data_IF_434892921766
#
_entry.id   IF_434892921766
#
_cell.length_a   1.000
_cell.length_b   1.000
_cell.length_c   1.000
_cell.angle_alpha   90.00
_cell.angle_beta   90.00
_cell.angle_gamma   90.00
#
_symmetry.space_group_name_H-M   'P 1'
#
loop_
_entity.id
_entity.type
_entity.pdbx_description
1 polymer ?
#
# COMPACT_ATOMS: atom_id res chain seq x y z
N UNK A 1 -33.85 0.12 -5.42
CA UNK A 1 -32.61 0.81 -5.56
C UNK A 1 -31.60 0.80 -3.96
N UNK A 2 -30.87 0.17 -3.39
CA UNK A 2 -30.21 -0.29 -2.52
C UNK A 2 -29.18 1.39 -1.85
N UNK A 3 -29.17 1.98 -0.74
CA UNK A 3 -28.28 3.42 -0.42
C UNK A 3 -26.95 2.90 -0.52
N UNK A 4 -26.40 3.93 -1.81
CA UNK A 4 -24.85 4.06 -1.64
C UNK A 4 -24.18 4.18 -0.29
N UNK A 5 -23.09 3.07 -0.39
CA UNK A 5 -22.05 2.84 1.05
C UNK A 5 -21.93 4.53 1.77
N UNK A 6 -21.97 5.61 0.72
CA UNK A 6 -20.79 6.82 1.00
C UNK A 6 -21.99 7.69 1.44
N UNK A 7 -23.53 6.89 1.53
CA UNK A 7 -24.78 7.88 1.95
C UNK A 7 -24.63 8.44 3.56
N UNK A 8 -25.12 9.70 3.11
CA UNK A 8 -24.98 10.17 5.02
C UNK A 8 -26.33 9.53 5.86
N UNK A 9 -26.69 8.74 5.70
CA UNK A 9 -27.81 7.60 6.54
C UNK A 9 -26.90 6.42 7.19
N UNK A 10 -26.10 5.97 6.06
CA UNK A 10 -25.38 4.98 6.61
C UNK A 10 -24.05 5.29 6.84
N UNK A 11 -23.58 6.07 6.92
CA UNK A 11 -22.43 7.06 7.86
C UNK A 11 -23.38 7.22 8.88
N UNK A 12 -23.78 7.82 9.40
CA UNK A 12 -24.71 7.96 10.51
C UNK A 12 -25.11 6.97 11.68
N UNK A 13 -25.64 5.76 10.38
CA UNK A 13 -26.22 4.56 11.64
C UNK A 13 -24.55 3.40 11.59
N UNK A 14 -23.71 3.88 10.86
CA UNK A 14 -22.52 3.17 11.20
C UNK A 14 -21.72 4.18 12.36
N UNK A 15 -21.73 4.94 12.51
CA UNK A 15 -21.32 5.77 13.62
C UNK A 15 -21.71 5.31 14.85
N UNK A 16 -23.16 5.69 15.12
CA UNK A 16 -24.24 5.28 16.49
C UNK A 16 -23.82 3.52 16.44
N UNK A 17 -23.31 2.62 15.71
CA UNK A 17 -22.71 1.83 15.25
C UNK A 17 -22.08 1.12 16.51
N UNK A 18 -21.04 2.00 16.26
CA UNK A 18 -19.46 1.95 16.77
C UNK A 18 -19.29 2.16 18.33
N UNK A 19 -20.36 3.62 18.58
CA UNK A 19 -20.03 4.08 19.77
C UNK A 19 -20.99 2.82 20.38
N UNK A 20 -21.97 2.48 20.29
CA UNK A 20 -22.18 1.00 21.00
C UNK A 20 -21.50 0.15 21.14
N UNK A 21 -20.75 -0.54 20.11
CA UNK A 21 -19.64 -2.12 20.64
C UNK A 21 -18.51 -1.42 20.65
N UNK A 22 -18.18 0.09 20.72
CA UNK A 22 -16.94 0.08 21.31
C UNK A 22 -16.55 0.28 22.77
N UNK A 23 -17.58 0.45 23.55
CA UNK A 23 -18.13 -0.09 25.04
C UNK A 23 -17.89 -1.61 25.19
N UNK A 24 -18.49 -2.20 24.30
CA UNK A 24 -18.33 -4.01 24.55
C UNK A 24 -17.56 -4.41 24.18
N UNK A 25 -16.77 -4.22 22.99
CA UNK A 25 -15.32 -4.17 22.65
C UNK A 25 -14.64 -4.25 23.33
N UNK A 26 -14.26 -2.70 23.70
CA UNK A 26 -13.49 -2.38 25.09
C UNK A 26 -13.59 -3.30 26.29
N UNK A 27 -14.47 -3.38 26.82
CA UNK A 27 -14.65 -4.43 27.95
C UNK A 27 -14.31 -5.80 27.25
N UNK A 28 -14.40 -6.59 26.63
CA UNK A 28 -13.84 -7.95 26.20
C UNK A 28 -12.43 -7.67 25.72
N UNK A 29 -12.13 -6.95 25.35
CA UNK A 29 -10.46 -6.91 25.41
C UNK A 29 -10.02 -6.67 26.21
N UNK A 30 -10.61 -5.80 27.52
CA UNK A 30 -9.79 -5.45 28.66
C UNK A 30 -10.34 -6.78 29.53
N UNK A 31 -10.78 -7.94 29.52
CA UNK A 31 -11.28 -9.25 29.93
C UNK A 31 -10.37 -10.36 29.61
N UNK A 32 -10.21 -10.00 27.94
CA UNK A 32 -8.99 -10.73 27.68
C UNK A 32 -7.72 -10.76 28.28
N UNK A 33 -7.21 -9.22 28.10
CA UNK A 33 -5.97 -8.96 28.55
C UNK A 33 -5.78 -9.62 30.03
N UNK A 34 -6.64 -9.40 31.16
CA UNK A 34 -6.69 -9.76 32.37
C UNK A 34 -6.55 -11.49 32.09
N UNK A 35 -7.55 -11.77 31.60
CA UNK A 35 -7.78 -13.28 31.41
C UNK A 35 -5.89 -13.54 30.74
N UNK A 36 -5.23 -13.36 29.97
CA UNK A 36 -3.90 -13.75 29.50
C UNK A 36 -2.89 -12.89 30.12
N UNK A 37 -3.38 -12.17 31.32
CA UNK A 37 -1.60 -12.33 32.04
C UNK A 37 -2.39 -13.15 33.10
N UNK A 38 -3.42 -13.99 33.53
CA UNK A 38 -3.46 -15.02 34.85
C UNK A 38 -2.85 -16.31 34.17
N UNK A 39 -3.09 -16.58 32.68
CA UNK A 39 -2.36 -17.86 32.37
C UNK A 39 -0.48 -18.10 31.96
N UNK A 40 0.08 -18.45 32.48
CA UNK A 40 1.37 -18.78 32.52
C UNK A 40 1.93 -18.71 31.23
N UNK A 41 2.05 -18.11 30.60
CA UNK A 41 2.80 -17.50 29.33
C UNK A 41 3.76 -15.89 29.53
N UNK A 42 4.38 -15.68 30.39
CA UNK A 42 5.19 -14.21 30.06
C UNK A 42 5.68 -14.28 29.00
N UNK A 43 5.18 -13.62 27.90
CA UNK A 43 5.66 -13.34 26.49
C UNK A 43 6.73 -11.63 26.97
N UNK A 44 6.92 -11.51 28.23
CA UNK A 44 7.67 -10.24 28.57
C UNK A 44 9.17 -10.32 28.05
N UNK A 45 9.72 -11.57 28.00
CA UNK A 45 10.95 -11.69 27.25
C UNK A 45 10.99 -11.84 25.76
N UNK A 46 10.01 -12.01 25.04
CA UNK A 46 10.18 -11.78 23.79
C UNK A 46 9.74 -10.97 23.03
N UNK A 47 8.83 -10.11 23.89
CA UNK A 47 7.75 -8.46 23.62
C UNK A 47 8.67 -7.06 24.59
N UNK A 48 9.91 -6.86 24.17
CA UNK A 48 10.66 -5.85 24.74
C UNK A 48 9.62 -4.72 24.15
N UNK A 49 8.76 -3.93 24.77
CA UNK A 49 7.55 -2.90 24.51
C UNK A 49 9.20 -1.26 24.21
N UNK A 50 9.32 -1.27 23.09
CA UNK A 50 10.26 -0.20 23.12
C UNK A 50 9.38 1.10 22.68
N UNK A 51 9.48 2.06 23.70
CA UNK A 51 9.13 3.69 23.22
C UNK A 51 9.25 4.06 22.20
N UNK A 52 7.95 4.57 21.15
CA UNK A 52 8.22 5.55 19.99
C UNK A 52 9.05 6.29 19.90
N UNK A 53 9.96 7.33 20.85
CA UNK A 53 11.32 8.25 21.31
C UNK A 53 12.37 7.31 20.59
N UNK A 54 12.72 6.01 21.62
CA UNK A 54 13.56 5.07 21.25
C UNK A 54 14.25 4.78 20.18
N UNK A 55 12.08 4.48 19.26
CA UNK A 55 12.62 3.95 17.80
C UNK A 55 12.99 5.42 16.58
N UNK A 56 12.30 6.44 17.02
CA UNK A 56 12.95 7.54 16.57
C UNK A 56 14.60 7.74 16.66
N UNK A 57 14.85 7.72 17.31
CA UNK A 57 16.35 7.85 17.78
C UNK A 57 17.32 6.77 16.92
N UNK A 58 16.72 5.50 17.10
CA UNK A 58 17.47 4.82 16.44
C UNK A 58 17.29 5.13 14.65
N UNK A 59 16.27 5.54 14.56
CA UNK A 59 16.17 5.54 12.73
C UNK A 59 16.50 7.02 12.17
N UNK A 60 17.21 7.60 13.36
CA UNK A 60 17.83 9.01 13.21
C UNK A 60 19.82 8.57 13.02
N UNK A 61 20.03 7.93 14.21
CA UNK A 61 21.41 7.54 13.76
C UNK A 61 21.79 6.68 12.43
N UNK A 62 21.26 5.61 12.06
CA UNK A 62 21.44 5.28 10.14
C UNK A 62 21.39 6.02 9.20
N UNK A 63 20.85 7.25 9.66
CA UNK A 63 21.55 7.82 8.20
C UNK A 63 22.58 9.12 7.71
N UNK A 64 23.78 8.54 8.74
CA UNK A 64 24.97 9.28 8.24
C UNK A 64 25.43 7.84 7.38
N UNK A 65 25.28 8.22 6.36
CA UNK A 65 26.52 7.62 5.14
C UNK A 65 28.08 7.18 5.58
N UNK A 66 28.75 6.79 4.59
CA UNK A 66 29.47 6.81 3.70
C UNK A 66 29.57 5.53 3.10
N UNK A 67 29.01 5.93 1.47
CA UNK A 67 28.95 5.60 -0.19
C UNK A 67 30.21 4.21 0.12
N UNK A 68 30.20 2.72 -0.27
CA UNK A 68 31.24 2.16 -0.84
C UNK A 68 30.90 1.53 -1.79
N UNK A 69 31.22 1.02 -2.77
CA UNK A 69 30.92 -0.08 -3.87
C UNK A 69 31.96 -1.30 -3.25
N UNK A 70 31.38 -2.37 -4.01
CA UNK A 70 31.59 -3.79 -3.94
C UNK A 70 31.45 -4.54 -3.02
N UNK A 71 30.99 -5.65 -3.27
CA UNK A 71 31.03 -6.89 -3.65
C UNK A 71 30.82 -7.42 -1.60
N UNK A 72 29.55 -7.67 -1.28
CA UNK A 72 29.69 -8.73 -0.19
C UNK A 72 27.95 -9.84 -0.62
N UNK A 73 28.67 -10.89 -1.27
CA UNK A 73 27.14 -12.05 -1.11
C UNK A 73 27.24 -12.36 -0.01
N UNK A 74 26.05 -12.01 0.62
CA UNK A 74 25.72 -12.80 2.00
C UNK A 74 23.53 -12.88 1.51
N UNK A 75 23.57 -13.93 1.75
CA UNK A 75 22.54 -13.94 2.33
C UNK A 75 20.78 -13.68 1.41
N UNK A 76 21.19 -14.14 -0.18
CA UNK A 76 20.08 -14.22 -0.77
C UNK A 76 19.32 -16.06 -0.59
N UNK A 77 18.54 -15.80 0.12
CA UNK A 77 17.49 -16.67 0.19
C UNK A 77 17.08 -17.84 -1.26
N UNK A 78 18.01 -18.81 -1.32
CA UNK A 78 17.72 -19.65 -2.64
C UNK A 78 16.31 -20.63 -2.78
N UNK A 79 15.68 -19.13 -3.26
CA UNK A 79 14.11 -20.06 -4.00
C UNK A 79 14.65 -19.80 -5.51
N UNK A 80 14.60 -21.05 -5.45
CA UNK A 80 14.25 -21.49 -6.85
C UNK A 80 12.92 -20.89 -7.69
N UNK A 81 13.07 -19.49 -7.50
CA UNK A 81 12.08 -18.37 -7.85
C UNK A 81 12.25 -18.55 -9.54
N UNK A 82 11.36 -19.00 -10.67
CA UNK A 82 11.31 -18.90 -11.75
C UNK A 82 12.25 -17.59 -12.39
N UNK A 83 13.11 -17.35 -12.68
CA UNK A 83 13.90 -16.32 -13.54
C UNK A 83 13.16 -15.32 -13.47
N UNK A 84 13.04 -14.20 -12.69
CA UNK A 84 11.65 -13.15 -12.61
C UNK A 84 11.92 -12.86 -14.30
N UNK A 85 10.89 -12.62 -15.14
CA UNK A 85 10.70 -12.51 -16.56
C UNK A 85 10.99 -11.04 -16.46
N UNK A 86 12.03 -10.68 -17.49
CA UNK A 86 12.14 -9.44 -17.72
C UNK A 86 11.58 -8.80 -18.90
N UNK A 87 10.42 -7.99 -17.99
CA UNK A 87 9.89 -7.38 -18.62
C UNK A 87 10.39 -5.75 -19.56
N UNK A 88 9.91 -5.78 -20.37
CA UNK A 88 10.00 -4.06 -21.35
C UNK A 88 9.64 -2.99 -20.47
N UNK A 89 10.34 -1.79 -19.95
CA UNK A 89 9.72 -0.61 -18.99
C UNK A 89 8.50 -0.21 -19.99
N UNK A 90 8.22 0.37 -21.16
CA UNK A 90 7.59 1.43 -22.28
C UNK A 90 6.42 0.48 -22.08
N UNK A 91 6.50 -0.97 -22.06
CA UNK A 91 5.51 -2.05 -22.99
C UNK A 91 4.55 -2.78 -21.66
N UNK A 92 5.88 -3.21 -20.38
CA UNK A 92 5.19 -4.07 -19.57
C UNK A 92 4.83 -5.43 -20.04
N UNK A 93 5.79 -5.56 -21.17
CA UNK A 93 5.26 -7.17 -21.53
C UNK A 93 6.91 -7.81 -21.92
N UNK A 94 6.29 -9.19 -21.82
CA UNK A 94 7.96 -9.99 -22.05
C UNK A 94 8.07 -10.25 -23.12
N UNK A 95 9.30 -11.25 -23.53
CA UNK A 95 10.12 -11.69 -25.06
C UNK A 95 8.96 -12.14 -25.52
N UNK A 96 8.00 -12.81 -25.33
CA UNK A 96 7.16 -13.49 -25.94
C UNK A 96 5.32 -12.43 -25.90
N UNK A 97 5.63 -10.97 -25.67
CA UNK A 97 4.29 -10.47 -25.82
C UNK A 97 3.40 -10.10 -24.97
N UNK A 98 3.39 -11.34 -23.39
CA UNK A 98 3.15 -11.49 -22.82
C UNK A 98 2.73 -10.60 -21.29
N UNK A 99 1.63 -10.30 -20.87
CA UNK A 99 2.01 -9.09 -19.94
C UNK A 99 2.20 -9.92 -18.22
N UNK A 100 2.90 -9.38 -17.05
CA UNK A 100 2.77 -9.85 -16.50
C UNK A 100 1.27 -10.29 -15.56
N UNK A 101 1.85 -11.51 -14.99
CA UNK A 101 0.11 -12.25 -14.56
C UNK A 101 -0.55 -11.36 -13.36
N UNK A 102 0.17 -10.91 -12.62
CA UNK A 102 -0.85 -9.64 -11.77
C UNK A 102 -1.46 -8.80 -12.07
N UNK A 103 -1.45 -8.70 -13.32
CA UNK A 103 -1.60 -7.11 -14.31
C UNK A 103 -3.09 -8.18 -14.93
N UNK A 104 -4.09 -7.60 -14.40
CA UNK A 104 -5.57 -8.19 -15.20
C UNK A 104 -5.71 -7.18 -16.14
N UNK A 105 -6.26 -8.27 -16.87
CA UNK A 105 -6.93 -7.91 -18.40
C UNK A 105 -7.39 -6.21 -18.57
N UNK A 106 -8.48 -5.82 -17.40
CA UNK A 106 -8.90 -4.35 -17.43
C UNK A 106 -7.46 -3.23 -17.52
N UNK A 107 -6.44 -3.45 -16.39
CA UNK A 107 -4.97 -2.87 -16.58
C UNK A 107 -4.61 -2.81 -17.70
N UNK A 108 -4.32 -4.05 -18.51
CA UNK A 108 -3.64 -4.10 -19.83
C UNK A 108 -4.71 -2.72 -20.49
N UNK A 109 -5.77 -3.75 -21.07
CA UNK A 109 -6.50 -2.39 -21.31
C UNK A 109 -6.78 -0.80 -21.56
N UNK A 110 -6.74 -0.51 -20.19
CA UNK A 110 -6.20 0.90 -19.94
C UNK A 110 -4.85 1.26 -19.90
N UNK A 111 -3.61 0.53 -19.84
CA UNK A 111 -2.36 0.58 -20.45
C UNK A 111 -2.23 0.89 -21.52
N UNK A 112 -2.77 0.44 -22.95
CA UNK A 112 -2.89 0.41 -24.26
C UNK A 112 -3.66 1.32 -24.47
N UNK A 113 -4.52 2.09 -23.92
CA UNK A 113 -5.95 3.11 -24.21
C UNK A 113 -4.53 4.53 -23.85
N UNK A 114 -4.30 4.36 -22.66
CA UNK A 114 -3.16 5.57 -22.26
C UNK A 114 -2.07 5.84 -23.05
N UNK A 115 -1.63 4.50 -23.56
CA UNK A 115 -0.65 4.95 -24.53
C UNK A 115 -0.32 5.17 -25.80
N UNK A 116 -2.08 4.86 -26.66
CA UNK A 116 -2.69 5.39 -27.73
C UNK A 116 -2.73 7.11 -27.30
N UNK A 117 -3.78 7.12 -26.09
CA UNK A 117 -3.92 8.85 -26.39
C UNK A 117 -2.87 9.46 -25.92
N UNK A 118 -1.42 9.23 -25.46
CA UNK A 118 0.08 10.15 -25.60
C UNK A 118 0.61 9.65 -26.81
N UNK A 119 0.02 8.87 -27.49
CA UNK A 119 1.02 9.17 -28.74
C UNK A 119 -0.08 10.02 -30.00
N UNK A 120 -1.39 10.23 -29.68
CA UNK A 120 -1.97 10.95 -30.44
C UNK A 120 -1.92 12.51 -30.13
N UNK A 121 -1.52 12.88 -28.44
CA UNK A 121 -1.19 13.88 -27.90
C UNK A 121 -0.10 14.63 -28.27
N UNK A 122 0.92 14.10 -29.07
CA UNK A 122 1.86 14.29 -29.64
C UNK A 122 2.09 15.08 -30.82
N UNK A 123 1.57 16.43 -31.02
CA UNK A 123 1.33 17.53 -32.19
C UNK A 123 0.29 18.69 -31.75
N UNK A 124 -0.44 18.59 -30.84
CA UNK A 124 -1.24 19.27 -31.26
C UNK A 124 -1.99 19.68 -29.50
N UNK A 125 -1.91 21.22 -28.89
CA UNK A 125 -2.07 21.68 -27.63
C UNK A 125 -0.96 21.74 -26.50
N UNK A 126 0.18 22.24 -27.17
CA UNK A 126 0.53 23.48 -26.61
C UNK A 126 -0.25 24.71 -26.35
N UNK A 127 -1.01 25.39 -25.43
CA UNK A 127 -1.15 26.79 -25.11
C UNK A 127 -2.63 27.26 -25.98
N UNK A 128 -3.56 27.03 -25.53
CA UNK A 128 -4.83 28.05 -25.79
C UNK A 128 -5.89 28.01 -24.75
N UNK A 129 -5.71 28.26 -23.20
CA UNK A 129 -6.71 28.50 -22.20
C UNK A 129 -7.97 29.80 -23.42
N UNK A 130 -8.78 28.63 -23.71
CA UNK A 130 -9.82 29.47 -24.16
C UNK A 130 -10.77 30.17 -23.00
N UNK A 131 -10.70 31.76 -22.73
CA UNK A 131 -11.27 32.35 -21.98
C UNK A 131 -12.23 32.37 -22.06
N UNK A 132 -13.56 32.20 -21.06
CA UNK A 132 -14.74 32.13 -21.31
C UNK A 132 -14.69 33.69 -20.99
N UNK A 133 -15.15 34.27 -21.88
CA UNK A 133 -16.12 35.86 -21.67
C UNK A 133 -17.64 35.58 -20.90
N UNK A 134 -17.54 36.44 -19.68
CA UNK A 134 -19.12 36.15 -19.17
C UNK A 134 -19.52 37.33 -20.04
N UNK A 135 -20.58 36.93 -20.19
CA UNK A 135 -21.80 37.94 -20.44
C UNK A 135 -22.98 37.13 -19.74
#
# INVERSE_FOLDING_TARGET
MAKSLRSKWKRKMRAKKRERYSVKELARLKTMLEAATKGDADMSEVCEMVDAKKVAERASQETTEPESDEDDAAATMDVDAPKKRKYRRKTMTDEHGTHPEWMNQRAIRKFKANRQNRKGRGLTKSGKKKKTKRM
#
